data_IF_542511322625
#
_entry.id   IF_542511322625
#
_cell.length_a   1.000
_cell.length_b   1.000
_cell.length_c   1.000
_cell.angle_alpha   90.00
_cell.angle_beta   90.00
_cell.angle_gamma   90.00
#
_symmetry.space_group_name_H-M   'P 1'
#
loop_
_entity.id
_entity.type
_entity.pdbx_description
1 polymer ?
#
# COMPACT_ATOMS: atom_id res chain seq x y z
N UNK A 1 -4.12 -0.86 20.52
CA UNK A 1 -4.26 -2.35 19.85
C UNK A 1 -3.90 -3.37 21.04
N UNK A 2 -4.53 -4.48 20.79
CA UNK A 2 -4.49 -5.62 21.82
C UNK A 2 -3.12 -6.23 21.28
N UNK A 3 -2.45 -7.04 22.35
CA UNK A 3 -1.10 -8.03 22.15
C UNK A 3 -1.55 -8.72 20.24
N UNK A 4 -0.19 -8.87 19.31
CA UNK A 4 -0.59 -9.13 18.42
C UNK A 4 -1.40 -9.08 17.22
N UNK A 5 -2.61 -7.18 17.41
CA UNK A 5 -3.40 -6.75 17.03
C UNK A 5 -2.81 -6.01 15.51
N UNK A 6 -3.37 -5.81 14.27
CA UNK A 6 -2.71 -5.74 12.99
C UNK A 6 -3.64 -3.87 12.98
N UNK A 7 -2.49 -3.32 12.64
CA UNK A 7 -2.84 -1.93 12.13
C UNK A 7 -2.56 -1.75 10.24
N UNK A 8 -3.42 -1.40 9.63
CA UNK A 8 -3.73 -0.97 8.49
C UNK A 8 -3.94 0.60 8.21
N UNK A 9 -3.20 1.13 7.94
CA UNK A 9 -3.13 2.40 7.07
C UNK A 9 -2.89 2.77 5.44
N UNK A 10 -3.81 3.77 4.84
CA UNK A 10 -3.67 4.55 3.92
C UNK A 10 -3.28 5.74 4.24
N UNK A 11 -2.05 6.38 3.47
CA UNK A 11 -2.03 7.82 3.80
C UNK A 11 -0.81 8.33 2.78
N UNK A 12 -0.49 9.64 2.65
CA UNK A 12 0.30 9.81 1.67
C UNK A 12 1.67 9.41 1.55
N UNK A 13 2.26 9.21 0.25
CA UNK A 13 3.35 8.41 0.26
C UNK A 13 4.57 9.25 1.09
N UNK A 14 4.56 10.66 1.22
CA UNK A 14 5.64 11.83 1.63
C UNK A 14 5.54 11.55 3.53
N UNK A 15 4.48 10.79 3.63
CA UNK A 15 4.31 10.76 5.14
C UNK A 15 4.96 9.39 5.44
N UNK A 16 5.50 8.24 5.08
CA UNK A 16 6.08 7.10 4.92
C UNK A 16 7.34 7.10 6.10
N UNK A 17 8.21 8.31 5.66
CA UNK A 17 9.24 8.37 7.03
C UNK A 17 8.79 8.65 8.07
N UNK A 18 7.62 9.17 8.60
CA UNK A 18 6.90 9.47 9.57
C UNK A 18 6.38 8.60 10.32
N UNK A 19 5.42 7.67 9.53
CA UNK A 19 4.85 6.62 9.60
C UNK A 19 5.96 5.37 10.09
N UNK A 20 6.99 5.59 9.47
CA UNK A 20 7.98 3.81 10.11
C UNK A 20 8.45 4.59 11.29
N UNK A 21 8.84 5.62 11.64
CA UNK A 21 9.37 6.30 12.59
C UNK A 21 8.53 5.89 13.99
N UNK A 22 7.18 6.20 13.75
CA UNK A 22 6.10 5.94 14.88
C UNK A 22 5.88 4.57 15.08
N UNK A 23 6.38 3.52 14.12
CA UNK A 23 5.99 2.13 14.35
C UNK A 23 7.59 1.32 14.70
N UNK A 24 8.80 2.07 14.91
CA UNK A 24 9.75 1.93 15.08
C UNK A 24 9.66 1.33 16.58
N UNK A 25 10.39 -0.10 16.82
CA UNK A 25 10.30 -1.02 18.33
C UNK A 25 8.54 -1.00 18.65
N UNK A 26 8.09 -0.67 18.26
CA UNK A 26 6.57 -0.25 18.82
C UNK A 26 5.98 -1.64 18.15
N UNK A 27 5.97 -1.95 16.09
CA UNK A 27 5.60 -3.11 15.80
C UNK A 27 6.14 -3.45 14.69
N UNK A 28 6.11 -4.88 14.67
CA UNK A 28 6.94 -5.76 13.43
C UNK A 28 5.44 -6.15 11.96
N UNK A 29 6.87 -7.13 11.24
CA UNK A 29 5.66 -7.36 10.39
C UNK A 29 5.07 -6.00 9.46
N UNK A 30 6.07 -5.30 9.50
CA UNK A 30 6.13 -3.66 8.53
C UNK A 30 5.53 -4.45 7.56
N UNK A 31 4.86 -3.94 6.68
CA UNK A 31 4.83 -3.73 4.98
C UNK A 31 3.94 -2.51 4.78
N UNK A 32 5.17 -1.99 3.78
CA UNK A 32 4.72 -0.88 2.55
C UNK A 32 4.36 -1.38 1.18
N UNK A 33 3.02 -1.36 0.83
CA UNK A 33 3.00 -1.20 -0.50
C UNK A 33 2.61 0.30 -0.99
N UNK A 34 3.28 0.47 -1.95
CA UNK A 34 3.20 1.82 -2.48
C UNK A 34 2.40 1.98 -4.03
N UNK A 35 1.38 2.86 -3.69
CA UNK A 35 0.57 2.73 -5.17
C UNK A 35 0.86 4.26 -5.77
N UNK A 36 1.34 3.43 -7.19
CA UNK A 36 1.70 4.53 -8.20
C UNK A 36 0.27 4.63 -9.23
N UNK A 37 0.10 6.50 -9.64
CA UNK A 37 -0.79 6.27 -10.82
C UNK A 37 -0.72 5.47 -11.77
N UNK A 38 0.54 5.08 -12.33
CA UNK A 38 0.51 4.77 -13.62
C UNK A 38 1.83 4.37 -13.50
N UNK A 39 2.57 3.10 -14.35
CA UNK A 39 4.25 2.26 -14.33
C UNK A 39 5.02 3.71 -14.55
N UNK A 40 6.16 3.40 -13.43
CA UNK A 40 7.31 4.34 -13.87
C UNK A 40 6.88 5.36 -12.71
N UNK A 41 5.74 5.73 -12.63
CA UNK A 41 5.13 7.29 -11.47
C UNK A 41 5.92 7.12 -10.37
N UNK A 42 6.25 8.11 -9.31
CA UNK A 42 5.98 8.12 -7.72
C UNK A 42 5.38 7.90 -7.38
N UNK A 43 5.19 7.16 -6.14
CA UNK A 43 3.80 7.23 -5.12
C UNK A 43 3.24 8.12 -4.88
N UNK A 44 1.72 7.92 -5.03
CA UNK A 44 1.30 9.37 -4.37
C UNK A 44 0.73 9.08 -2.63
N UNK A 45 0.28 7.89 -2.86
CA UNK A 45 0.07 6.81 -1.90
C UNK A 45 0.93 5.81 -1.47
N UNK A 46 0.37 5.35 0.06
CA UNK A 46 1.15 4.11 0.65
C UNK A 46 0.09 3.53 1.47
N UNK A 47 -0.15 2.04 0.97
CA UNK A 47 -0.61 1.63 2.16
C UNK A 47 -0.02 0.53 3.18
N UNK A 48 0.36 0.94 4.39
CA UNK A 48 0.96 0.35 5.57
C UNK A 48 0.56 -0.59 6.25
N UNK A 49 1.02 -2.06 6.56
CA UNK A 49 0.25 -3.09 7.11
C UNK A 49 1.77 -2.87 8.54
N UNK A 50 0.83 -3.32 9.68
CA UNK A 50 2.41 -3.52 10.99
C UNK A 50 0.88 -4.54 12.19
N UNK A 51 2.21 -5.16 12.90
CA UNK A 51 1.33 -5.75 13.88
C UNK A 51 2.15 -5.65 15.48
N UNK A 52 1.37 -5.58 16.07
CA UNK A 52 2.20 -5.10 18.19
C UNK A 52 2.44 -6.01 18.11
N UNK A 53 3.81 -5.81 18.81
CA UNK A 53 4.67 -7.37 19.86
C UNK A 53 5.30 -7.63 18.55
N UNK A 54 5.14 -7.85 17.35
CA UNK A 54 5.94 -8.37 16.48
C UNK A 54 7.21 -7.88 16.15
N UNK A 55 8.32 -8.41 15.82
CA UNK A 55 9.53 -8.78 15.68
C UNK A 55 10.19 -8.72 14.15
N UNK A 56 9.06 -9.30 13.27
CA UNK A 56 9.49 -9.75 11.86
C UNK A 56 9.84 -8.42 11.34
N UNK A 57 10.93 -8.62 10.43
CA UNK A 57 11.11 -7.17 9.31
C UNK A 57 10.80 -6.45 8.36
N UNK A 58 10.67 -5.10 8.37
CA UNK A 58 10.33 -4.47 7.60
C UNK A 58 10.28 -5.07 5.66
N UNK A 59 9.09 -4.84 5.06
CA UNK A 59 8.76 -5.30 3.83
C UNK A 59 8.30 -4.19 2.74
N UNK A 60 9.47 -3.77 2.07
CA UNK A 60 9.02 -3.02 0.78
C UNK A 60 8.34 -3.48 -0.30
N UNK A 61 7.06 -3.55 -0.53
CA UNK A 61 6.61 -4.40 -1.62
C UNK A 61 6.65 -3.47 -3.03
N UNK A 62 6.39 -4.11 -3.97
CA UNK A 62 6.67 -3.79 -5.39
C UNK A 62 5.46 -2.81 -5.94
N UNK A 63 5.19 -1.57 -6.34
CA UNK A 63 4.39 -0.91 -6.18
C UNK A 63 3.00 -1.41 -7.30
N UNK A 64 1.77 -0.89 -6.58
CA UNK A 64 0.75 -1.11 -7.29
C UNK A 64 0.49 -0.29 -8.30
N UNK A 65 0.60 0.15 -9.74
CA UNK A 65 -0.34 0.50 -10.53
C UNK A 65 -1.58 0.21 -10.42
N UNK A 66 -2.11 1.89 -10.15
CA UNK A 66 -3.69 2.08 -10.01
C UNK A 66 -4.45 1.91 -11.45
N UNK A 67 -3.76 2.58 -12.73
CA UNK A 67 -4.24 2.56 -13.99
C UNK A 67 -3.28 1.88 -14.75
N UNK A 68 -3.92 1.29 -16.41
CA UNK A 68 -3.28 0.79 -17.29
C UNK A 68 -2.92 1.62 -18.30
N UNK A 69 -1.71 1.68 -18.63
CA UNK A 69 -1.43 2.53 -19.77
C UNK A 69 -0.47 3.84 -19.35
N UNK A 70 0.21 4.11 -20.29
CA UNK A 70 0.73 5.46 -19.83
C UNK A 70 -0.01 7.09 -19.64
N UNK A 71 -1.40 6.78 -20.03
CA UNK A 71 -2.09 8.38 -20.40
C UNK A 71 -3.84 7.59 -20.01
N UNK A 72 -4.37 8.48 -19.88
CA UNK A 72 -6.43 8.78 -20.00
C UNK A 72 -6.09 8.36 -20.81
N UNK A 73 -7.21 7.20 -21.58
CA UNK A 73 -7.24 7.05 -23.23
C UNK A 73 -9.28 7.42 -23.57
N UNK A 74 -9.69 7.67 -22.29
CA UNK A 74 -11.14 8.50 -22.69
C UNK A 74 -11.85 8.05 -21.54
N UNK A 75 -13.15 8.21 -21.71
CA UNK A 75 -14.18 8.73 -20.39
C UNK A 75 -14.25 7.14 -20.25
N UNK A 76 -13.91 6.55 -18.71
CA UNK A 76 -14.33 5.45 -18.18
C UNK A 76 -12.93 5.23 -17.19
N UNK A 77 -13.60 3.88 -16.38
CA UNK A 77 -12.23 3.55 -15.81
C UNK A 77 -10.88 2.81 -16.67
N UNK A 78 -9.62 3.30 -16.64
CA UNK A 78 -8.76 2.31 -16.88
C UNK A 78 -7.56 1.88 -16.28
N UNK A 79 -8.53 1.42 -14.60
CA UNK A 79 -8.02 0.39 -14.25
C UNK A 79 -6.90 -0.42 -14.26
N UNK A 80 -5.94 -0.91 -13.58
CA UNK A 80 -5.16 -2.17 -14.28
C UNK A 80 -5.77 -3.10 -13.37
N UNK A 81 -5.28 -4.21 -13.94
CA UNK A 81 -5.96 -5.87 -13.29
C UNK A 81 -5.91 -5.89 -12.51
N UNK A 82 -4.62 -5.51 -11.55
CA UNK A 82 -4.73 -5.83 -9.75
C UNK A 82 -6.11 -5.03 -9.19
N UNK A 83 -5.85 -3.39 -9.48
CA UNK A 83 -6.68 -2.38 -9.22
C UNK A 83 -8.49 -3.14 -9.43
N UNK A 84 -8.47 -3.25 -11.04
CA UNK A 84 -9.80 -3.59 -10.93
C UNK A 84 -10.44 -5.09 -10.39
N UNK A 85 -9.13 -5.94 -9.82
CA UNK A 85 -10.13 -7.18 -9.15
C UNK A 85 -10.33 -6.71 -7.63
N UNK A 86 -9.69 -5.67 -7.00
CA UNK A 86 -10.12 -5.26 -5.70
C UNK A 86 -11.35 -4.06 -6.08
N UNK A 87 -10.91 -3.40 -6.52
CA UNK A 87 -12.58 -2.00 -6.46
C UNK A 87 -13.61 -2.48 -7.52
N UNK A 88 -13.51 -3.60 -7.99
CA UNK A 88 -14.58 -3.90 -8.60
C UNK A 88 -14.92 -5.59 -8.84
N UNK A 89 -14.70 -6.66 -8.46
CA UNK A 89 -14.50 -7.55 -8.11
C UNK A 89 -14.27 -8.32 -6.41
N UNK A 90 -14.26 -7.09 -5.46
CA UNK A 90 -13.65 -7.67 -3.87
C UNK A 90 -12.48 -8.32 -3.97
N UNK A 91 -11.70 -8.32 -4.64
CA UNK A 91 -10.36 -9.39 -4.32
C UNK A 91 -9.73 -8.87 -3.49
N UNK A 92 -9.19 -9.43 -2.73
CA UNK A 92 -8.38 -9.71 -1.33
C UNK A 92 -6.95 -8.99 -1.93
N UNK A 93 -6.61 -7.84 -1.48
CA UNK A 93 -4.88 -7.31 -1.24
C UNK A 93 -4.24 -7.85 -0.64
N UNK A 94 -3.24 -8.58 -1.44
CA UNK A 94 -2.47 -9.09 -0.29
C UNK A 94 -0.85 -7.93 0.06
N UNK A 95 -0.66 -8.73 1.20
CA UNK A 95 0.73 -7.38 1.35
C UNK A 95 1.62 -8.63 2.68
#
# INVERSE_FOLDING_TARGET
LRQGGRLTLIHRAAALPAILAALDARAGDVAALPLIARAGRDAGRVIVTARKDNRAPFRLCAPLALHAGAAHGGDGDDFSTEAAAVLRDAAALRL
#
